data_IF_344554575119
#
_entry.id   IF_344554575119
#
_cell.length_a   1.000
_cell.length_b   1.000
_cell.length_c   1.000
_cell.angle_alpha   90.00
_cell.angle_beta   90.00
_cell.angle_gamma   90.00
#
_symmetry.space_group_name_H-M   'P 1'
#
loop_
_entity.id
_entity.type
_entity.pdbx_description
1 polymer ?
#
# COMPACT_ATOMS: atom_id res chain seq x y z
N UNK A 1 15.95 -3.27 7.72
CA UNK A 1 15.14 -3.05 6.83
C UNK A 1 13.78 -2.98 7.44
N UNK A 2 13.04 -2.47 7.10
CA UNK A 2 11.58 -2.67 7.60
C UNK A 2 11.31 -4.12 7.63
N UNK A 3 11.28 -4.83 6.44
CA UNK A 3 11.45 -6.53 6.31
C UNK A 3 12.04 -7.35 7.20
N UNK A 4 13.14 -6.55 7.99
CA UNK A 4 13.51 -7.71 9.23
C UNK A 4 13.16 -7.03 10.57
N UNK A 5 12.28 -5.96 10.59
CA UNK A 5 11.65 -5.54 11.33
C UNK A 5 10.54 -6.33 11.90
N UNK A 6 9.86 -7.10 11.45
CA UNK A 6 8.75 -8.27 11.41
C UNK A 6 7.21 -7.54 10.71
N UNK A 7 7.58 -6.30 10.10
CA UNK A 7 6.72 -5.84 9.62
C UNK A 7 6.39 -6.80 8.44
N UNK A 8 4.65 -6.82 8.14
CA UNK A 8 4.19 -7.55 7.22
C UNK A 8 4.00 -7.11 5.74
N UNK A 9 3.45 -6.03 6.12
CA UNK A 9 3.41 -4.97 4.66
C UNK A 9 3.85 -3.69 4.88
N UNK A 10 4.10 -2.92 3.72
CA UNK A 10 5.12 -1.43 3.67
C UNK A 10 4.29 -1.16 2.44
N UNK A 11 4.10 0.34 2.86
CA UNK A 11 3.50 0.64 1.32
C UNK A 11 4.39 2.39 1.51
N UNK A 12 4.70 2.34 0.09
CA UNK A 12 5.50 3.83 -0.20
C UNK A 12 4.24 4.17 -1.14
N UNK A 13 3.95 5.51 -0.98
CA UNK A 13 2.85 6.42 -1.57
C UNK A 13 4.07 7.75 -2.05
N UNK A 14 3.56 7.90 -3.64
CA UNK A 14 4.64 8.65 -4.00
C UNK A 14 3.36 10.26 -4.25
N UNK A 15 3.03 11.10 -4.26
CA UNK A 15 2.02 12.13 -4.54
C UNK A 15 2.18 12.77 -5.35
N UNK A 16 3.55 12.99 -6.14
CA UNK A 16 3.84 13.50 -7.01
C UNK A 16 3.50 13.04 -8.64
N UNK A 17 3.29 11.82 -8.14
CA UNK A 17 3.22 10.46 -9.31
C UNK A 17 2.07 9.89 -9.69
N UNK A 18 1.67 10.08 -8.28
CA UNK A 18 0.15 9.32 -7.86
C UNK A 18 0.19 7.99 -8.03
N UNK A 19 1.01 6.98 -7.77
CA UNK A 19 1.52 5.95 -7.32
C UNK A 19 1.93 5.31 -6.32
N UNK A 20 1.37 4.12 -5.85
CA UNK A 20 1.75 3.54 -4.53
C UNK A 20 1.96 2.53 -5.09
N UNK A 21 3.28 1.86 -4.13
CA UNK A 21 4.14 1.05 -3.91
C UNK A 21 3.89 0.04 -2.97
N UNK A 22 3.21 -1.34 -2.98
CA UNK A 22 2.67 -2.29 -1.44
C UNK A 22 3.59 -3.33 -1.73
N UNK A 23 4.52 -3.50 -0.48
CA UNK A 23 5.33 -4.43 -0.57
C UNK A 23 4.60 -5.25 0.30
N UNK A 24 4.16 -6.78 0.33
CA UNK A 24 3.76 -8.00 1.07
C UNK A 24 4.57 -8.89 1.36
N UNK A 25 5.37 -8.62 2.74
CA UNK A 25 6.34 -9.60 3.60
C UNK A 25 6.49 -11.27 4.24
N UNK A 26 5.08 -11.11 4.32
CA UNK A 26 4.78 -12.20 4.26
C UNK A 26 4.12 -13.58 3.30
N UNK A 27 4.32 -13.18 2.17
CA UNK A 27 4.52 -13.33 0.93
C UNK A 27 5.62 -13.21 0.35
N UNK A 28 5.78 -14.35 -0.29
CA UNK A 28 7.08 -14.61 -1.52
C UNK A 28 6.29 -14.20 -3.00
N UNK A 29 6.23 -12.99 -2.75
CA UNK A 29 5.40 -12.00 -3.82
C UNK A 29 6.31 -10.59 -4.10
N UNK A 30 5.70 -10.27 -5.93
CA UNK A 30 6.70 -8.98 -6.06
C UNK A 30 5.89 -8.13 -6.04
N UNK A 31 6.49 -6.86 -5.56
CA UNK A 31 5.72 -5.27 -4.90
C UNK A 31 4.49 -5.57 -5.75
N UNK A 32 3.36 -4.70 -5.45
CA UNK A 32 2.26 -4.25 -6.18
C UNK A 32 2.55 -3.36 -6.59
N UNK A 33 2.09 -2.24 -7.26
CA UNK A 33 1.72 -0.73 -8.15
C UNK A 33 0.34 -0.92 -8.49
N UNK A 34 0.01 0.31 -7.44
CA UNK A 34 -1.52 0.96 -7.77
C UNK A 34 -1.58 2.38 -7.97
N UNK A 35 -2.72 3.02 -8.60
CA UNK A 35 -2.60 4.54 -8.67
C UNK A 35 -4.02 4.90 -7.45
N UNK A 36 -4.11 5.91 -7.03
CA UNK A 36 -4.82 6.69 -6.14
C UNK A 36 -5.58 6.33 -6.12
N UNK A 37 -6.30 6.38 -7.36
CA UNK A 37 -8.27 6.12 -7.32
C UNK A 37 -8.41 4.20 -7.13
N UNK A 38 -7.43 3.65 -7.39
CA UNK A 38 -7.55 1.98 -6.71
C UNK A 38 -8.22 1.73 -5.48
N UNK A 39 -8.80 0.79 -5.45
CA UNK A 39 -9.47 0.21 -3.70
C UNK A 39 -7.95 -0.67 -3.54
N UNK A 40 -7.24 -0.68 -2.90
CA UNK A 40 -5.96 -1.34 -2.71
C UNK A 40 -6.47 -2.41 -1.26
N UNK A 41 -6.62 -3.52 -1.36
CA UNK A 41 -7.21 -4.41 -0.68
C UNK A 41 -5.47 -4.27 0.46
N UNK A 42 -5.75 -4.08 2.07
CA UNK A 42 -4.79 -4.48 3.33
C UNK A 42 -4.96 -5.75 3.28
N UNK A 43 -3.56 -6.48 2.72
CA UNK A 43 -3.18 -7.89 2.80
C UNK A 43 -3.52 -8.53 3.94
N UNK A 44 -3.03 -7.68 4.95
CA UNK A 44 -2.90 -7.89 6.88
C UNK A 44 -4.58 -7.67 7.41
N UNK A 45 -5.22 -6.95 6.92
CA UNK A 45 -6.58 -6.99 7.22
C UNK A 45 -7.57 -7.42 6.24
N UNK A 46 -8.24 -8.68 6.14
CA UNK A 46 -9.17 -8.80 5.49
C UNK A 46 -10.39 -8.10 5.22
N UNK A 47 -11.16 -7.68 4.12
CA UNK A 47 -12.25 -6.89 4.01
C UNK A 47 -11.48 -5.13 4.43
N UNK A 48 -10.75 -5.09 4.62
CA UNK A 48 -10.56 -3.61 4.56
C UNK A 48 -9.63 -3.25 2.99
N UNK A 49 -9.94 -2.13 2.71
CA UNK A 49 -9.57 -0.98 1.57
C UNK A 49 -9.05 0.14 1.93
N UNK A 50 -8.27 0.43 1.26
CA UNK A 50 -7.53 1.54 1.26
C UNK A 50 -7.41 2.32 0.05
N UNK A 51 -8.30 3.52 -0.31
CA UNK A 51 -8.06 5.18 -1.54
C UNK A 51 -7.68 5.70 -1.46
N UNK A 52 -6.21 5.82 -1.74
CA UNK A 52 -5.29 6.91 -1.31
C UNK A 52 -5.83 8.48 -1.60
N UNK A 53 -6.71 8.38 -2.65
CA UNK A 53 -7.65 9.71 -2.96
C UNK A 53 -8.53 10.03 -2.02
N UNK A 54 -9.21 9.39 -1.03
CA UNK A 54 -10.16 9.51 -0.04
C UNK A 54 -9.02 9.81 1.19
N UNK A 55 -7.68 9.71 1.04
CA UNK A 55 -7.20 10.03 2.72
C UNK A 55 -6.55 11.64 2.27
N UNK A 56 -5.96 11.98 0.82
CA UNK A 56 -5.85 13.07 0.61
C UNK A 56 -6.37 14.46 0.26
N UNK A 57 -7.89 14.13 0.31
CA UNK A 57 -8.70 15.15 -0.19
C UNK A 57 -8.65 16.33 1.02
N UNK A 58 -8.02 16.24 1.90
CA UNK A 58 -8.33 17.38 3.29
C UNK A 58 -7.27 18.47 3.25
N UNK A 59 -6.64 19.21 1.61
CA UNK A 59 -5.66 19.80 2.02
C UNK A 59 -6.62 21.48 0.85
#
# INVERSE_FOLDING_TARGET
MYSQSGVREYWIIDPAKEKVVVYYYDRDSDPCLYSFDSDIPVGIYPGLSIKINDLLKNH
#
